data_IF_734390459977
#
_entry.id   IF_734390459977
#
_cell.length_a   1.000
_cell.length_b   1.000
_cell.length_c   1.000
_cell.angle_alpha   90.00
_cell.angle_beta   90.00
_cell.angle_gamma   90.00
#
_symmetry.space_group_name_H-M   'P 1'
#
loop_
_entity.id
_entity.type
_entity.pdbx_description
1 polymer ?
#
# COMPACT_ATOMS: atom_id res chain seq x y z
N UNK A 1 -10.26 -10.41 -14.95
CA UNK A 1 -9.89 -8.97 -15.25
C UNK A 1 -11.29 -8.10 -15.45
N UNK A 2 -12.30 -8.35 -16.42
CA UNK A 2 -13.42 -7.29 -16.78
C UNK A 2 -14.04 -6.96 -15.00
N UNK A 3 -14.16 -7.56 -14.49
CA UNK A 3 -14.86 -7.06 -12.84
C UNK A 3 -14.45 -6.41 -11.98
N UNK A 4 -12.89 -6.51 -12.38
CA UNK A 4 -12.00 -5.52 -11.62
C UNK A 4 -12.35 -4.24 -12.10
N UNK A 5 -11.81 -4.15 -13.74
CA UNK A 5 -12.19 -2.71 -14.72
C UNK A 5 -13.66 -2.20 -14.40
N UNK A 6 -14.50 -2.82 -14.39
CA UNK A 6 -15.76 -2.41 -14.22
C UNK A 6 -16.24 -1.79 -12.85
N UNK A 7 -15.16 -2.63 -11.87
CA UNK A 7 -15.82 -1.91 -10.39
C UNK A 7 -15.16 -0.71 -10.49
N UNK A 8 -13.35 -0.21 -11.33
CA UNK A 8 -12.86 1.39 -11.14
C UNK A 8 -13.12 2.15 -11.83
N UNK A 9 -14.24 1.70 -12.91
CA UNK A 9 -15.37 2.61 -13.62
C UNK A 9 -16.15 3.39 -12.75
N UNK A 10 -16.68 1.86 -12.02
CA UNK A 10 -17.49 2.79 -11.26
C UNK A 10 -17.29 3.33 -9.93
N UNK A 11 -16.31 3.55 -9.51
CA UNK A 11 -15.55 4.30 -8.50
C UNK A 11 -14.82 5.43 -9.07
N UNK A 12 -14.93 5.51 -10.57
CA UNK A 12 -14.16 6.10 -11.05
C UNK A 12 -12.75 6.71 -11.10
N UNK A 13 -12.55 5.43 -10.45
CA UNK A 13 -10.72 4.75 -10.27
C UNK A 13 -10.40 3.99 -11.55
N UNK A 14 -9.71 4.68 -13.06
CA UNK A 14 -9.47 4.14 -13.90
C UNK A 14 -8.07 3.52 -14.15
N UNK A 15 -7.21 4.06 -13.57
CA UNK A 15 -6.04 3.06 -13.30
C UNK A 15 -6.38 2.22 -11.98
N UNK A 16 -5.40 1.52 -12.48
CA UNK A 16 -5.31 0.05 -11.30
C UNK A 16 -3.77 -0.83 -11.05
N UNK A 17 -3.65 -0.60 -9.41
CA UNK A 17 -2.63 -1.65 -9.31
C UNK A 17 -2.71 -2.84 -8.87
N UNK A 18 -2.78 -3.87 -9.94
CA UNK A 18 -3.23 -5.68 -8.88
C UNK A 18 -2.01 -5.75 -8.25
N UNK A 19 -2.23 -5.79 -6.89
CA UNK A 19 -1.40 -6.13 -5.82
C UNK A 19 -1.27 -7.99 -5.95
N UNK A 20 -0.66 -8.83 -5.76
CA UNK A 20 -0.35 -9.82 -5.73
C UNK A 20 -1.21 -10.74 -3.81
N UNK A 21 -2.09 -11.70 -3.92
CA UNK A 21 -3.22 -12.00 -3.11
C UNK A 21 -2.41 -13.27 -2.16
N UNK A 22 -2.23 -12.80 -1.05
CA UNK A 22 -1.74 -14.11 -0.46
C UNK A 22 -1.65 -15.41 -0.45
N UNK A 23 -2.93 -15.71 -0.93
CA UNK A 23 -3.72 -17.27 -0.80
C UNK A 23 -2.89 -17.76 -1.67
N UNK A 24 -1.96 -17.08 -2.47
CA UNK A 24 -1.42 -17.24 -3.85
C UNK A 24 0.18 -17.77 -3.89
N UNK A 25 0.59 -17.17 -2.85
CA UNK A 25 1.89 -17.57 -2.24
C UNK A 25 2.74 -16.21 -3.45
N UNK A 26 3.90 -16.81 -4.36
CA UNK A 26 4.71 -16.59 -5.19
C UNK A 26 4.37 -16.79 -6.64
N UNK A 27 2.91 -17.26 -6.95
CA UNK A 27 2.94 -17.21 -8.46
C UNK A 27 2.00 -16.04 -8.35
N UNK A 28 2.78 -15.28 -9.49
CA UNK A 28 2.65 -13.98 -9.88
C UNK A 28 1.26 -14.20 -11.14
N UNK A 29 1.13 -15.14 -11.60
CA UNK A 29 0.60 -15.55 -12.71
C UNK A 29 -0.56 -14.79 -13.14
N UNK A 30 -1.78 -14.58 -12.05
CA UNK A 30 -2.98 -13.50 -12.26
C UNK A 30 -2.06 -12.05 -12.36
N UNK A 31 -1.24 -11.31 -11.47
CA UNK A 31 -0.57 -10.24 -11.80
C UNK A 31 -0.19 -10.15 -13.13
N UNK A 32 0.29 -11.25 -13.42
CA UNK A 32 1.14 -10.72 -14.89
C UNK A 32 0.59 -10.67 -16.11
N UNK A 33 -0.85 -11.97 -16.24
CA UNK A 33 -1.97 -11.79 -17.05
C UNK A 33 -3.11 -10.82 -17.01
N UNK A 34 -3.08 -10.05 -15.66
CA UNK A 34 -4.03 -8.86 -15.56
C UNK A 34 -3.37 -7.64 -16.28
N UNK A 35 -1.84 -7.70 -16.36
CA UNK A 35 -1.00 -5.93 -16.68
C UNK A 35 -0.72 -6.77 -18.29
N UNK A 36 -0.67 -7.86 -18.78
CA UNK A 36 -1.03 -8.01 -20.05
C UNK A 36 -2.13 -7.80 -20.76
N UNK A 37 -3.46 -8.19 -20.29
CA UNK A 37 -4.87 -7.67 -20.39
C UNK A 37 -5.18 -6.68 -20.30
N UNK A 38 -4.46 -5.33 -19.56
CA UNK A 38 -4.37 -4.00 -19.03
C UNK A 38 -3.30 -3.16 -19.70
N UNK A 39 -3.83 -2.22 -21.24
CA UNK A 39 -3.02 -1.63 -21.52
C UNK A 39 -1.74 -1.05 -20.51
N UNK A 40 0.05 -0.91 -20.43
CA UNK A 40 0.62 -0.54 -19.69
C UNK A 40 0.25 1.24 -18.57
N UNK A 41 -0.58 2.20 -19.69
CA UNK A 41 -1.26 3.31 -19.26
C UNK A 41 -1.92 3.42 -18.21
N UNK A 42 -2.85 2.12 -18.06
CA UNK A 42 -4.07 1.71 -17.27
C UNK A 42 -3.39 0.81 -16.14
N UNK A 43 -2.18 -0.29 -15.86
CA UNK A 43 -2.06 -1.09 -15.23
C UNK A 43 -0.87 -0.88 -14.38
N UNK A 44 -0.53 -1.00 -13.04
CA UNK A 44 0.85 -1.66 -12.66
C UNK A 44 0.44 -2.53 -11.45
N UNK A 45 1.88 -3.41 -11.50
CA UNK A 45 1.61 -4.46 -10.84
C UNK A 45 2.95 -4.39 -9.21
N UNK A 46 2.16 -5.08 -8.34
CA UNK A 46 2.65 -5.50 -7.20
C UNK A 46 2.90 -6.83 -6.85
N UNK A 47 4.19 -7.16 -7.07
CA UNK A 47 4.39 -9.07 -7.22
C UNK A 47 4.60 -9.53 -5.37
N UNK A 48 4.75 -11.09 -5.25
CA UNK A 48 5.07 -11.52 -4.31
C UNK A 48 6.47 -12.25 -4.60
N UNK A 49 7.62 -12.93 -4.24
CA UNK A 49 8.79 -14.01 -4.70
C UNK A 49 9.64 -13.84 -3.25
N UNK A 50 10.20 -15.14 -3.61
CA UNK A 50 11.80 -14.72 -2.54
C UNK A 50 12.84 -14.18 -2.48
N UNK A 51 12.78 -12.88 -1.87
CA UNK A 51 14.32 -12.47 -2.51
C UNK A 51 15.67 -13.42 -2.64
N UNK A 52 15.81 -14.37 -2.16
CA UNK A 52 16.89 -15.58 -1.80
C UNK A 52 16.87 -16.34 -3.41
N UNK A 53 15.44 -16.65 -3.98
CA UNK A 53 15.37 -17.42 -4.91
C UNK A 53 15.14 -16.75 -6.41
N UNK A 54 14.69 -14.99 -6.17
CA UNK A 54 14.86 -14.22 -7.75
C UNK A 54 15.95 -13.93 -8.16
N UNK A 55 15.60 -14.34 -9.28
CA UNK A 55 16.85 -13.45 -10.32
C UNK A 55 16.85 -12.32 -10.99
N UNK A 56 17.44 -11.50 -11.33
CA UNK A 56 17.05 -10.33 -11.85
C UNK A 56 16.77 -10.05 -13.01
N UNK A 57 17.13 -11.01 -13.66
CA UNK A 57 16.07 -10.95 -15.23
C UNK A 57 14.75 -11.38 -15.36
N UNK A 58 14.13 -11.97 -14.65
CA UNK A 58 12.89 -12.17 -13.95
C UNK A 58 12.27 -10.19 -13.59
N UNK A 59 13.09 -10.23 -12.67
CA UNK A 59 12.31 -8.91 -12.38
C UNK A 59 12.73 -7.63 -13.28
N UNK A 60 13.56 -7.97 -14.47
CA UNK A 60 13.53 -6.84 -15.21
C UNK A 60 12.00 -7.29 -16.59
N UNK A 61 12.14 -8.37 -16.78
CA UNK A 61 10.53 -8.83 -17.43
C UNK A 61 9.50 -8.14 -16.70
N UNK A 62 9.49 -8.72 -15.38
CA UNK A 62 8.49 -8.19 -14.66
C UNK A 62 7.88 -6.30 -15.00
N UNK A 63 9.39 -5.60 -14.86
CA UNK A 63 9.47 -3.94 -14.91
C UNK A 63 8.99 -3.81 -16.31
N UNK A 64 9.59 -4.59 -17.38
CA UNK A 64 9.34 -4.04 -18.51
C UNK A 64 7.09 -4.65 -18.86
N UNK A 65 7.20 -5.27 -18.20
CA UNK A 65 5.48 -6.17 -18.06
C UNK A 65 4.31 -4.50 -17.25
N UNK A 66 5.32 -3.83 -16.43
CA UNK A 66 4.83 -2.70 -15.55
C UNK A 66 4.52 -2.83 -13.97
N UNK A 67 5.26 -3.86 -13.12
CA UNK A 67 5.10 -4.45 -12.09
C UNK A 67 6.25 -3.55 -11.96
N UNK A 68 5.77 -2.55 -10.49
CA UNK A 68 6.29 -1.65 -9.93
C UNK A 68 6.80 -1.77 -7.99
N UNK A 69 6.68 -3.02 -7.77
CA UNK A 69 6.53 -3.02 -6.32
C UNK A 69 6.62 -4.42 -6.26
N UNK A 70 7.16 -4.77 -4.53
CA UNK A 70 6.93 -6.10 -4.21
C UNK A 70 6.21 -5.71 -3.21
N UNK A 71 5.03 -7.09 -2.51
CA UNK A 71 4.45 -7.15 -1.13
C UNK A 71 5.17 -7.81 -0.49
N UNK A 72 5.10 -7.64 0.75
CA UNK A 72 5.77 -7.96 2.08
C UNK A 72 4.83 -8.26 3.05
N UNK A 73 4.52 -9.40 3.42
CA UNK A 73 2.82 -9.36 4.04
C UNK A 73 3.62 -10.23 5.29
N UNK A 74 4.36 -9.32 6.68
CA UNK A 74 4.35 -9.95 7.75
C UNK A 74 3.18 -10.35 8.49
N UNK A 75 1.93 -9.20 8.62
CA UNK A 75 0.90 -10.13 9.85
C UNK A 75 0.11 -11.13 9.49
N UNK A 76 0.46 -11.31 8.19
CA UNK A 76 -0.38 -12.68 7.94
C UNK A 76 0.35 -13.92 8.26
N UNK A 77 1.96 -13.64 8.89
CA UNK A 77 2.84 -14.56 9.67
C UNK A 77 2.23 -15.14 10.37
N UNK A 78 2.17 -16.64 11.12
CA UNK A 78 1.84 -17.46 12.36
C UNK A 78 2.98 -17.39 12.71
N UNK A 79 4.07 -16.91 12.53
CA UNK A 79 5.54 -16.27 13.47
C UNK A 79 5.40 -15.07 13.99
N UNK A 80 5.74 -15.15 15.32
CA UNK A 80 6.21 -13.57 15.28
C UNK A 80 7.70 -13.28 15.00
N UNK A 81 8.37 -12.57 14.35
CA UNK A 81 9.38 -12.36 14.01
C UNK A 81 9.86 -11.31 14.61
N UNK A 82 11.17 -11.69 15.39
CA UNK A 82 12.32 -10.47 16.39
C UNK A 82 12.49 -9.51 14.92
N UNK A 83 12.77 -8.30 15.72
CA UNK A 83 13.61 -7.24 15.24
C UNK A 83 13.94 -7.65 13.83
N UNK A 84 15.32 -8.06 14.25
CA UNK A 84 16.59 -8.34 13.41
C UNK A 84 16.32 -9.24 12.25
N UNK A 85 14.93 -10.36 12.26
CA UNK A 85 14.47 -11.08 11.09
C UNK A 85 13.95 -10.11 9.95
N UNK A 86 12.88 -9.33 11.02
CA UNK A 86 12.15 -8.34 9.59
C UNK A 86 13.44 -7.20 9.44
N UNK A 87 14.08 -6.84 9.91
CA UNK A 87 15.24 -5.74 9.25
C UNK A 87 15.89 -6.81 8.37
N UNK A 88 16.61 -7.49 8.20
CA UNK A 88 17.00 -8.61 7.62
C UNK A 88 16.60 -9.13 6.43
N UNK A 89 14.77 -9.43 6.36
CA UNK A 89 14.04 -9.83 5.21
C UNK A 89 13.48 -8.77 4.35
N UNK A 90 13.81 -7.23 5.33
CA UNK A 90 13.58 -5.61 4.33
C UNK A 90 14.99 -5.40 3.51
N UNK A 91 15.90 -5.76 4.20
CA UNK A 91 17.43 -5.46 3.49
C UNK A 91 17.56 -6.29 2.18
N UNK A 92 16.96 -7.12 2.19
CA UNK A 92 17.09 -8.56 1.12
C UNK A 92 16.30 -8.40 -0.23
N UNK A 93 15.28 -7.93 0.36
CA UNK A 93 14.20 -7.40 -0.50
C UNK A 93 15.27 -5.74 -1.54
N UNK A 94 15.04 -4.86 -0.69
CA UNK A 94 15.73 -3.80 -0.97
C UNK A 94 17.01 -4.08 -2.09
N UNK A 95 17.68 -4.77 -1.59
CA UNK A 95 19.44 -5.29 -2.00
C UNK A 95 18.76 -5.42 -3.92
N UNK A 96 17.43 -6.38 -4.08
CA UNK A 96 17.01 -6.89 -5.26
C UNK A 96 16.27 -5.85 -5.79
N UNK A 97 15.53 -4.59 -5.08
CA UNK A 97 14.93 -3.21 -5.94
C UNK A 97 15.85 -2.44 -5.92
N UNK A 98 16.63 -1.74 -5.48
CA UNK A 98 17.54 -0.79 -5.97
C UNK A 98 18.23 -0.46 -7.06
N UNK A 99 18.39 -1.85 -7.98
CA UNK A 99 18.75 -1.37 -9.20
C UNK A 99 17.26 -1.11 -10.45
N UNK A 100 16.12 -1.47 -9.48
CA UNK A 100 15.30 -1.03 -10.91
C UNK A 100 14.80 0.25 -10.63
N UNK A 101 15.23 1.25 -9.34
CA UNK A 101 14.94 2.49 -9.15
C UNK A 101 13.95 3.20 -8.89
N UNK A 102 12.54 2.50 -9.41
CA UNK A 102 10.93 2.91 -9.20
C UNK A 102 10.29 2.06 -8.44
N UNK A 103 10.87 0.64 -7.95
CA UNK A 103 10.20 -0.65 -6.90
C UNK A 103 10.05 0.30 -5.59
N UNK A 104 8.61 -0.64 -5.30
CA UNK A 104 8.58 -0.28 -3.65
C UNK A 104 8.66 -1.44 -3.42
N UNK A 105 8.83 -1.61 -1.81
CA UNK A 105 8.43 -2.46 -0.87
C UNK A 105 6.85 -2.08 -0.28
N UNK A 106 5.88 -2.68 -0.85
CA UNK A 106 4.72 -2.92 0.42
C UNK A 106 4.47 -3.79 1.27
N UNK A 107 4.06 -3.04 2.21
CA UNK A 107 4.69 -3.72 3.78
C UNK A 107 3.50 -3.38 4.70
N UNK A 108 3.06 -4.74 4.46
CA UNK A 108 1.80 -5.08 5.15
C UNK A 108 2.21 -5.64 6.91
N UNK A 109 2.40 -5.16 7.57
CA UNK A 109 2.45 -5.53 9.36
C UNK A 109 1.63 -5.09 10.07
N UNK A 110 1.22 -4.87 11.54
CA UNK A 110 1.06 -4.13 12.72
C UNK A 110 1.72 -3.24 13.08
N UNK A 111 1.03 -1.75 13.13
CA UNK A 111 1.50 -0.91 12.98
C UNK A 111 2.67 -0.72 14.24
N UNK A 112 2.63 -1.78 15.28
CA UNK A 112 3.90 -1.80 16.36
C UNK A 112 5.32 -2.10 15.18
N UNK A 113 5.41 -2.44 14.64
CA UNK A 113 6.22 -3.63 14.07
C UNK A 113 7.27 -2.52 13.07
N UNK A 114 6.72 -1.12 12.72
CA UNK A 114 6.92 -0.25 12.65
C UNK A 114 7.87 0.53 13.44
N UNK A 115 8.24 0.06 15.01
CA UNK A 115 9.18 0.69 15.65
C UNK A 115 10.66 0.01 15.38
N UNK A 116 10.44 -1.41 14.39
CA UNK A 116 11.73 -2.51 13.97
C UNK A 116 11.90 -1.93 12.62
N UNK A 117 11.12 -0.98 11.93
CA UNK A 117 11.17 -0.63 10.45
C UNK A 117 11.84 0.66 10.52
N UNK A 118 11.54 1.44 11.50
CA UNK A 118 12.01 2.92 11.51
C UNK A 118 13.36 3.27 10.71
N UNK A 119 14.37 2.66 12.35
CA UNK A 119 15.28 2.62 12.59
C UNK A 119 16.58 2.23 10.99
N UNK A 120 15.51 1.51 9.91
CA UNK A 120 16.23 1.02 9.19
C UNK A 120 15.93 1.51 7.72
N UNK A 121 15.15 2.91 7.72
CA UNK A 121 14.62 3.39 6.62
C UNK A 121 15.73 4.22 5.65
N UNK A 122 16.23 4.59 6.14
CA UNK A 122 17.37 5.15 5.45
C UNK A 122 18.83 3.97 4.81
N UNK A 123 18.54 3.26 4.99
CA UNK A 123 19.19 1.41 4.53
C UNK A 123 18.64 1.06 3.36
N UNK A 124 17.33 1.54 3.61
CA UNK A 124 16.48 0.50 2.51
C UNK A 124 16.70 1.12 0.94
N UNK A 125 16.93 2.61 0.86
CA UNK A 125 16.96 2.73 -0.52
C UNK A 125 16.13 3.03 -1.39
N UNK A 126 14.71 2.84 -1.58
CA UNK A 126 13.73 2.32 -2.15
C UNK A 126 12.95 2.99 -1.31
N UNK A 127 11.47 3.24 -2.19
CA UNK A 127 9.90 3.38 -1.54
C UNK A 127 9.49 2.28 -0.84
N UNK A 128 8.98 2.75 0.48
CA UNK A 128 8.10 2.29 1.01
C UNK A 128 6.87 2.02 1.53
N UNK A 129 5.67 1.39 1.48
CA UNK A 129 4.37 2.12 1.17
C UNK A 129 3.44 0.93 2.42
N UNK A 130 3.49 1.89 3.60
CA UNK A 130 2.90 1.28 4.56
C UNK A 130 1.60 0.93 4.58
N UNK A 131 0.86 -0.56 4.34
CA UNK A 131 -0.45 -0.71 4.02
C UNK A 131 -1.97 -0.39 5.12
N UNK A 132 -2.66 -0.39 4.43
CA UNK A 132 -3.75 -0.30 5.55
C UNK A 132 -3.72 0.72 6.35
N UNK A 133 -3.46 2.39 6.22
CA UNK A 133 -3.70 3.13 7.06
C UNK A 133 -2.26 3.32 8.22
N UNK A 134 -1.59 1.78 7.56
CA UNK A 134 -0.27 1.46 8.83
C UNK A 134 -0.58 0.20 9.55
N UNK A 135 -2.03 -0.14 9.28
CA UNK A 135 -2.39 -1.56 10.21
C UNK A 135 -2.71 -1.27 11.90
N UNK A 136 -3.21 0.03 11.90
CA UNK A 136 -3.40 0.02 13.48
C UNK A 136 -4.23 -1.25 14.67
N UNK A 137 -3.77 -1.45 15.41
CA UNK A 137 -3.62 -2.25 16.65
C UNK A 137 -4.77 -2.36 17.53
N UNK A 138 -5.89 -1.57 17.53
CA UNK A 138 -7.26 -1.89 18.78
C UNK A 138 -7.85 -0.22 17.89
N UNK A 139 -9.27 -0.46 18.21
CA UNK A 139 -9.99 0.19 18.60
C UNK A 139 -10.26 0.55 19.75
N UNK A 140 -11.21 2.66 20.25
CA UNK A 140 -11.17 3.31 19.07
C UNK A 140 -9.78 4.05 18.36
N UNK A 141 -9.91 4.21 17.31
CA UNK A 141 -8.32 5.06 16.20
C UNK A 141 -8.28 5.73 16.76
N UNK A 142 -7.82 6.33 17.93
CA UNK A 142 -7.06 7.96 18.40
C UNK A 142 -5.33 7.08 17.90
N UNK A 143 -4.87 7.98 17.17
CA UNK A 143 -3.75 7.64 16.80
C UNK A 143 -2.83 7.34 17.53
N UNK A 144 -2.64 8.50 18.35
CA UNK A 144 -1.90 8.86 19.36
C UNK A 144 -1.70 7.69 20.45
N UNK A 145 -2.36 6.89 20.87
CA UNK A 145 -2.71 5.92 21.53
C UNK A 145 -2.07 4.61 20.69
N UNK A 146 -2.14 4.32 19.68
CA UNK A 146 -2.01 3.14 18.49
C UNK A 146 -0.19 2.73 18.94
N UNK A 147 0.34 1.48 18.87
CA UNK A 147 1.62 1.41 19.47
C UNK A 147 2.21 1.42 17.80
N UNK A 148 3.24 2.30 17.67
CA UNK A 148 4.38 2.37 16.26
C UNK A 148 3.57 3.62 15.59
N UNK A 149 2.50 4.37 16.51
CA UNK A 149 2.42 6.10 15.54
C UNK A 149 3.24 6.75 15.66
N UNK A 150 4.13 6.83 16.79
CA UNK A 150 5.26 7.64 16.47
C UNK A 150 6.05 7.24 15.35
N UNK A 151 6.50 6.39 15.49
CA UNK A 151 7.31 5.75 14.37
C UNK A 151 7.05 5.89 12.87
N UNK A 152 5.48 5.60 12.61
CA UNK A 152 5.17 6.19 12.00
C UNK A 152 4.99 7.56 11.31
N UNK A 153 4.87 8.47 12.29
CA UNK A 153 5.13 9.69 12.17
C UNK A 153 6.30 10.02 11.66
N UNK A 154 7.37 9.63 11.94
CA UNK A 154 8.79 9.72 12.01
C UNK A 154 9.52 9.06 10.51
N UNK A 155 8.85 8.05 9.65
CA UNK A 155 9.10 7.78 8.86
C UNK A 155 8.17 8.17 7.58
N UNK A 156 7.31 8.97 8.20
CA UNK A 156 6.27 9.88 6.81
C UNK A 156 7.32 10.89 6.32
N UNK A 157 7.88 11.16 7.38
CA UNK A 157 8.92 12.58 7.08
C UNK A 157 9.91 12.10 5.90
N UNK A 158 10.01 10.87 5.43
CA UNK A 158 11.09 10.50 4.71
C UNK A 158 10.25 10.73 3.14
N UNK A 159 10.91 11.86 2.11
CA UNK A 159 10.15 11.33 1.19
C UNK A 159 9.50 10.14 0.45
N UNK A 160 10.84 9.19 0.61
CA UNK A 160 10.45 7.54 -0.11
C UNK A 160 9.54 6.93 0.52
N UNK A 161 8.96 7.31 1.98
CA UNK A 161 7.60 6.80 2.32
C UNK A 161 6.25 7.18 2.15
N UNK A 162 5.09 5.76 1.96
CA UNK A 162 4.35 6.05 1.36
C UNK A 162 2.75 5.59 2.49
N UNK A 163 1.95 6.00 2.82
CA UNK A 163 0.68 5.13 3.36
C UNK A 163 -0.31 5.05 2.35
N UNK A 164 -0.62 3.87 2.39
CA UNK A 164 -1.94 3.44 1.42
C UNK A 164 -3.48 3.66 2.70
N UNK A 165 -3.90 4.66 2.37
CA UNK A 165 -5.39 4.40 3.31
C UNK A 165 -6.53 3.60 1.89
N UNK A 166 -6.79 2.71 2.94
CA UNK A 166 -7.69 1.40 2.29
C UNK A 166 -7.70 -0.01 3.16
N UNK A 167 -9.25 -0.45 2.51
CA UNK A 167 -9.53 -1.68 3.67
C UNK A 167 -10.38 -1.56 5.06
N UNK A 168 -10.94 -0.40 5.07
CA UNK A 168 -11.69 0.16 6.33
C UNK A 168 -12.12 -0.57 7.20
N UNK A 169 -12.95 -1.37 6.20
CA UNK A 169 -14.20 -2.88 6.63
C UNK A 169 -13.36 -3.64 7.66
N UNK A 170 -11.51 -3.60 7.83
CA UNK A 170 -10.61 -4.55 8.39
C UNK A 170 -10.50 -3.64 9.99
N UNK A 171 -10.81 -2.26 10.18
CA UNK A 171 -10.49 -1.18 10.97
C UNK A 171 -11.63 -0.65 11.52
N UNK A 172 -12.96 -0.85 11.11
CA UNK A 172 -13.73 0.34 11.58
C UNK A 172 -14.78 -0.56 11.56
N UNK A 173 -15.04 -0.18 12.60
CA UNK A 173 -17.09 -0.93 13.23
C UNK A 173 -18.26 -0.22 13.03
N UNK A 174 -18.03 0.87 12.48
CA UNK A 174 -18.74 2.21 12.26
C UNK A 174 -19.58 2.19 10.72
N UNK A 175 -20.56 2.67 10.04
CA UNK A 175 -21.09 2.03 9.05
C UNK A 175 -20.55 3.42 8.35
N UNK A 176 -20.48 4.69 8.70
CA UNK A 176 -19.91 5.84 8.02
C UNK A 176 -18.47 6.26 7.95
N UNK A 177 -17.68 5.29 8.95
CA UNK A 177 -16.36 5.25 8.94
C UNK A 177 -15.80 6.40 9.82
N UNK A 178 -16.63 7.13 10.60
CA UNK A 178 -16.06 7.96 11.54
C UNK A 178 -15.35 7.83 12.11
N UNK A 179 -15.03 6.61 12.57
CA UNK A 179 -14.07 6.28 13.81
C UNK A 179 -12.69 5.96 13.16
N UNK A 180 -12.40 5.87 11.84
CA UNK A 180 -11.28 6.38 11.23
C UNK A 180 -10.96 7.48 10.88
N UNK A 181 -11.82 8.60 11.22
CA UNK A 181 -11.50 9.79 10.17
C UNK A 181 -10.27 10.64 11.01
N UNK A 182 -10.29 10.51 12.04
CA UNK A 182 -8.88 11.15 13.12
C UNK A 182 -7.68 10.50 12.73
N UNK A 183 -7.54 9.04 12.56
CA UNK A 183 -6.35 8.79 11.60
C UNK A 183 -6.29 9.04 10.17
N UNK A 184 -7.46 9.29 9.91
CA UNK A 184 -6.98 10.05 8.44
C UNK A 184 -6.77 10.98 8.17
N UNK A 185 -7.21 12.09 8.86
CA UNK A 185 -6.92 13.20 8.76
C UNK A 185 -5.65 13.51 9.41
N UNK A 186 -5.04 13.01 10.23
CA UNK A 186 -3.42 12.77 10.70
C UNK A 186 -2.72 12.56 9.84
N UNK A 187 -3.10 11.42 8.65
CA UNK A 187 -2.39 11.31 7.86
C UNK A 187 -2.06 12.48 7.23
N UNK A 188 -3.34 13.12 6.82
CA UNK A 188 -3.43 13.73 5.46
C UNK A 188 -2.96 15.22 5.94
N UNK A 189 -2.70 15.84 7.24
CA UNK A 189 -2.00 16.73 7.76
C UNK A 189 -0.78 15.92 7.38
N UNK A 190 -0.07 15.32 7.48
CA UNK A 190 1.63 14.72 7.29
C UNK A 190 1.82 14.96 5.21
N UNK A 191 3.00 15.79 5.73
CA UNK A 191 3.37 16.58 4.47
C UNK A 191 1.99 17.14 3.37
N UNK A 192 1.50 17.60 4.02
CA UNK A 192 0.04 18.32 3.15
C UNK A 192 -0.08 17.43 2.06
N UNK A 193 -0.39 15.97 2.65
CA UNK A 193 -1.15 14.96 2.05
C UNK A 193 -0.11 14.24 1.11
N UNK A 194 0.97 14.66 0.96
CA UNK A 194 2.22 13.97 -0.09
C UNK A 194 2.38 12.75 0.92
N UNK A 195 2.67 11.63 -0.46
CA UNK A 195 2.81 10.16 0.28
C UNK A 195 1.42 9.52 0.69
N UNK A 196 0.66 10.04 0.99
CA UNK A 196 -0.52 9.29 1.04
C UNK A 196 -1.68 8.82 0.12
N UNK A 197 -1.75 7.74 -0.04
CA UNK A 197 -2.46 7.29 -1.27
C UNK A 197 -3.67 6.53 -0.77
N UNK A 198 -4.89 6.19 -1.98
CA UNK A 198 -5.77 5.83 -1.68
C UNK A 198 -5.78 4.19 -2.69
N UNK A 199 -6.41 3.59 -1.91
CA UNK A 199 -6.91 1.93 -2.33
C UNK A 199 -7.70 1.64 -1.98
N UNK A 200 -8.92 1.13 -3.05
CA UNK A 200 -9.96 -0.26 -2.93
C UNK A 200 -9.95 -1.07 -2.22
N UNK A 201 -8.86 -1.84 -2.51
CA UNK A 201 -8.47 -3.34 -1.77
C UNK A 201 -9.79 -4.42 -1.97
N UNK A 202 -10.45 -3.89 -3.23
CA UNK A 202 -11.02 -4.93 -4.61
C UNK A 202 -9.84 -6.31 -4.31
N UNK A 203 -10.93 -7.44 -4.10
CA UNK A 203 -11.86 -8.29 -3.97
C UNK A 203 -12.91 -8.04 -2.41
N UNK A 204 -12.05 -7.18 -1.66
CA UNK A 204 -12.44 -7.32 -0.43
C UNK A 204 -12.22 -8.51 0.12
N UNK A 205 -11.49 -9.54 0.44
CA UNK A 205 -11.57 -10.91 0.39
C UNK A 205 -11.72 -11.36 2.26
N UNK A 206 -11.76 -10.41 2.97
CA UNK A 206 -12.21 -10.57 3.97
C UNK A 206 -13.62 -9.60 4.24
N UNK A 207 -14.81 -9.19 3.77
CA UNK A 207 -15.86 -8.86 3.28
C UNK A 207 -16.66 -8.28 2.11
N UNK A 208 -17.12 -10.26 1.30
CA UNK A 208 -17.12 -10.31 0.37
C UNK A 208 -18.56 -9.78 0.35
N UNK A 209 -18.96 -8.93 -1.01
CA UNK A 209 -19.62 -8.32 -1.46
C UNK A 209 -19.73 -6.50 -0.66
N UNK A 210 -18.72 -6.18 -0.19
CA UNK A 210 -18.75 -4.78 0.36
C UNK A 210 -18.63 -4.00 -0.83
N UNK A 211 -19.30 -2.51 -0.59
CA UNK A 211 -19.03 -1.43 -1.21
C UNK A 211 -18.00 -0.34 -1.16
N UNK A 212 -16.94 0.01 -1.94
CA UNK A 212 -16.07 0.85 -1.86
C UNK A 212 -16.99 2.58 -1.81
N UNK A 213 -17.46 2.41 -2.79
CA UNK A 213 -18.30 3.25 -3.11
C UNK A 213 -18.14 4.98 -1.59
N UNK A 214 -19.10 4.72 -0.76
CA UNK A 214 -19.18 5.26 0.23
C UNK A 214 -18.23 5.77 1.28
N UNK A 215 -16.89 4.27 1.03
CA UNK A 215 -15.92 4.80 1.73
C UNK A 215 -14.52 6.25 0.57
N UNK A 216 -15.23 6.01 -0.52
CA UNK A 216 -14.43 6.89 -1.12
C UNK A 216 -14.97 7.89 -0.98
N UNK A 217 -16.42 8.47 -1.21
CA UNK A 217 -17.15 9.44 -1.07
C UNK A 217 -16.79 9.98 0.55
N UNK A 218 -16.48 9.06 1.62
CA UNK A 218 -16.44 9.25 2.81
C UNK A 218 -14.82 9.72 2.98
N UNK A 219 -13.68 9.52 1.77
CA UNK A 219 -12.34 10.13 2.10
C UNK A 219 -12.44 11.52 1.56
N UNK A 220 -13.81 11.97 0.08
CA UNK A 220 -13.50 13.11 -0.27
C UNK A 220 -14.34 13.91 0.57
N UNK A 221 -15.51 13.78 1.17
CA UNK A 221 -15.35 14.29 2.75
C UNK A 221 -13.92 14.99 3.43
N UNK A 222 -13.54 13.68 4.08
CA UNK A 222 -12.20 14.32 4.74
C UNK A 222 -11.60 15.17 4.12
N UNK A 223 -11.49 15.36 2.84
CA UNK A 223 -10.85 16.44 2.42
C UNK A 223 -11.32 18.06 2.38
N UNK A 224 -12.48 17.95 3.07
CA UNK A 224 -12.73 19.16 3.42
C UNK A 224 -12.98 20.26 2.28
N UNK A 225 -13.06 19.66 0.84
CA UNK A 225 -13.11 21.26 -0.07
C UNK A 225 -11.82 21.28 -0.39
N UNK A 226 -10.50 20.70 -0.37
CA UNK A 226 -9.35 20.88 -0.57
C UNK A 226 -8.72 20.30 -1.63
N UNK A 227 -8.67 20.69 -2.68
CA UNK A 227 -8.93 20.04 -3.96
C UNK A 227 -7.16 19.71 -4.35
N UNK A 228 -6.42 20.51 -3.87
CA UNK A 228 -5.10 20.14 -3.78
C UNK A 228 -4.57 18.49 -3.35
N UNK A 229 -5.21 18.71 -1.94
CA UNK A 229 -5.41 17.18 -0.89
C UNK A 229 -5.77 16.44 -1.98
N UNK A 230 -7.06 16.40 -2.53
CA UNK A 230 -7.98 15.44 -3.45
C UNK A 230 -7.01 14.92 -4.64
N UNK A 231 -6.57 16.02 -5.22
CA UNK A 231 -5.27 15.29 -6.66
C UNK A 231 -3.78 14.77 -5.98
N UNK A 232 -3.73 15.06 -5.00
CA UNK A 232 -2.62 14.15 -4.45
C UNK A 232 -3.09 12.49 -4.15
N UNK A 233 -4.20 12.80 -3.09
CA UNK A 233 -4.75 11.14 -2.64
C UNK A 233 -5.23 10.31 -3.80
N UNK A 234 -5.70 11.12 -5.19
CA UNK A 234 -6.02 9.69 -5.84
C UNK A 234 -5.20 10.00 -6.80
N UNK A 235 -3.91 10.67 -7.44
CA UNK A 235 -3.66 11.11 -8.59
C UNK A 235 -2.37 10.94 -8.06
N UNK A 236 -1.81 12.72 -8.07
CA UNK A 236 -0.40 12.59 -7.80
C UNK A 236 0.53 12.15 -7.11
N UNK A 237 0.35 11.50 -5.96
CA UNK A 237 1.31 10.52 -4.92
C UNK A 237 1.10 9.17 -5.79
N UNK A 238 0.15 8.94 -6.64
CA UNK A 238 0.23 7.25 -6.93
C UNK A 238 0.79 7.05 -8.35
N UNK A 239 0.95 8.57 -8.72
CA UNK A 239 1.98 8.74 -9.96
C UNK A 239 3.09 8.82 -9.67
N UNK A 240 3.91 9.45 -8.98
CA UNK A 240 5.12 9.76 -8.15
C UNK A 240 5.35 8.02 -7.88
N UNK A 241 4.63 7.33 -6.85
CA UNK A 241 4.99 6.18 -6.11
C UNK A 241 4.70 4.70 -7.41
N UNK A 242 4.13 4.78 -8.45
CA UNK A 242 3.92 3.99 -9.63
C UNK A 242 4.62 3.66 -10.93
N UNK A 243 5.21 5.05 -10.66
CA UNK A 243 6.29 5.59 -11.83
C UNK A 243 5.25 5.48 -13.23
N UNK A 244 4.17 6.50 -13.73
CA UNK A 244 2.90 6.60 -14.14
C UNK A 244 3.27 8.22 -14.52
N UNK A 245 2.99 8.24 -15.93
CA UNK A 245 2.53 9.71 -16.78
C UNK A 245 1.34 10.30 -16.04
#
# INVERSE_FOLDING_TARGET
>A
MSQALDNGEKLGLPNMVFVQLSGYGNDNTWVLESLKGTRLARGRGVVAFDPERIDFQTLKEWHGLGVRGVRVNLRSSKTVLSRTEIQSILRKYAEKLRPLKTWSIGLYADMEVLDHVQPLLSELQVKVVLEHFGSPAFLPLDPSKQPGWDSLCRMMEDPSVYVKISAPYLFSTDADFSDLESLAKSLFRMRNGTGVVFGSDWPHTKSRGWDAKPFVEKVMEWCEGDEELREKLFRENARDLWDTE
#
